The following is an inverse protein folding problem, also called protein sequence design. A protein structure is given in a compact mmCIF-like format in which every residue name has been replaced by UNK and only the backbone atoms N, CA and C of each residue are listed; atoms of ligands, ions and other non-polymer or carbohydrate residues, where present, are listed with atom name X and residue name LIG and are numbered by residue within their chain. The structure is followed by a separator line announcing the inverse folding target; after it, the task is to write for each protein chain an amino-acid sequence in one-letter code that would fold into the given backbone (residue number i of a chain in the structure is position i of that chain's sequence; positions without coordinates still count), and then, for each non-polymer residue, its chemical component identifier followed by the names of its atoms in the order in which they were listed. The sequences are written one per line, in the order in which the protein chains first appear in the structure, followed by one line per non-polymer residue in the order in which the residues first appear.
data_IF_417761161583
#
_entry.id   IF_417761161583
#
_cell.length_a   1.000
_cell.length_b   1.000
_cell.length_c   1.000
_cell.angle_alpha   90.00
_cell.angle_beta   90.00
_cell.angle_gamma   90.00
#
_symmetry.space_group_name_H-M   'P 1'
#
loop_
_entity.id
_entity.type
_entity.pdbx_description
1 polymer ?
#
# COMPACT_ATOMS: atom_id res chain seq x y z
N UNK A 1 -1.20 14.05 -17.63
CA UNK A 1 -0.99 12.95 -18.09
C UNK A 1 -0.01 12.64 -19.11
N UNK A 2 0.88 11.21 -19.38
CA UNK A 2 1.46 11.47 -20.58
C UNK A 2 0.75 11.45 -22.04
N UNK A 3 2.03 12.23 -23.13
CA UNK A 3 1.23 12.78 -24.74
C UNK A 3 1.87 11.50 -25.39
N UNK A 4 1.33 10.97 -26.44
CA UNK A 4 1.80 10.16 -27.63
C UNK A 4 2.80 10.66 -28.06
N UNK A 5 4.24 10.63 -27.77
CA UNK A 5 5.12 11.01 -28.10
C UNK A 5 5.80 9.86 -28.96
N UNK A 6 5.24 9.15 -29.69
CA UNK A 6 5.71 8.07 -31.00
C UNK A 6 4.77 8.08 -32.03
N UNK A 7 5.86 7.20 -33.23
CA UNK A 7 4.92 6.80 -33.70
C UNK A 7 3.78 5.90 -33.71
N UNK A 8 2.65 6.19 -34.17
CA UNK A 8 1.37 5.22 -34.29
C UNK A 8 0.17 5.49 -33.77
N UNK A 9 -0.45 5.35 -33.89
CA UNK A 9 -2.17 5.72 -34.02
C UNK A 9 -2.52 6.51 -32.99
N UNK A 10 -3.25 8.20 -33.14
CA UNK A 10 -3.66 8.76 -31.51
C UNK A 10 -4.14 8.14 -30.32
N UNK A 11 -3.41 8.26 -29.30
CA UNK A 11 -4.29 8.31 -28.13
C UNK A 11 -5.56 8.06 -28.05
N UNK A 12 -6.26 7.70 -27.37
CA UNK A 12 -7.99 7.69 -27.35
C UNK A 12 -7.94 8.58 -26.19
N UNK A 13 -8.82 9.17 -25.61
CA UNK A 13 -8.97 10.46 -24.67
C UNK A 13 -9.07 9.72 -23.33
N UNK A 14 -7.88 10.51 -22.89
CA UNK A 14 -7.68 9.91 -21.44
C UNK A 14 -8.53 9.78 -20.27
N UNK A 15 -9.75 10.56 -20.29
CA UNK A 15 -10.76 11.08 -19.47
C UNK A 15 -11.58 9.44 -19.57
N UNK A 16 -11.97 9.35 -21.28
CA UNK A 16 -12.76 8.10 -21.32
C UNK A 16 -12.30 6.74 -20.52
N UNK A 17 -10.92 6.27 -21.16
CA UNK A 17 -10.12 5.55 -20.77
C UNK A 17 -9.50 5.41 -18.78
N UNK A 18 -9.31 6.40 -18.52
CA UNK A 18 -9.13 6.73 -16.60
C UNK A 18 -10.46 6.56 -16.03
N UNK A 19 -11.63 6.90 -17.05
CA UNK A 19 -13.07 6.44 -16.03
C UNK A 19 -13.62 5.09 -16.38
N UNK A 20 -13.14 4.10 -17.37
CA UNK A 20 -13.14 2.80 -17.95
C UNK A 20 -12.54 2.06 -16.77
N UNK A 21 -10.99 2.85 -16.23
CA UNK A 21 -10.16 1.83 -15.42
C UNK A 21 -10.86 2.26 -13.94
N UNK A 22 -11.42 3.37 -14.19
CA UNK A 22 -12.09 3.25 -12.60
C UNK A 22 -13.35 2.61 -12.33
N UNK A 23 -14.33 2.83 -13.24
CA UNK A 23 -15.32 1.68 -13.31
C UNK A 23 -14.92 0.01 -12.75
N UNK A 24 -13.90 -0.38 -13.45
CA UNK A 24 -13.66 -1.42 -13.30
C UNK A 24 -13.01 -2.22 -12.09
N UNK A 25 -11.77 -1.14 -11.62
CA UNK A 25 -11.63 -0.92 -10.33
C UNK A 25 -12.79 -0.71 -8.85
N UNK A 26 -13.27 0.10 -9.27
CA UNK A 26 -15.09 -0.40 -8.37
C UNK A 26 -15.87 -1.53 -8.55
N UNK A 27 -15.93 -1.79 -9.76
CA UNK A 27 -16.73 -2.66 -9.75
C UNK A 27 -16.29 -4.47 -9.38
N UNK A 28 -14.70 -4.67 -9.55
CA UNK A 28 -14.51 -5.92 -10.07
C UNK A 28 -14.39 -6.60 -11.32
N UNK A 29 -15.15 -6.10 -12.41
CA UNK A 29 -15.66 -7.05 -13.51
C UNK A 29 -14.26 -7.58 -13.87
N UNK A 30 -14.38 -8.43 -14.91
CA UNK A 30 -13.25 -8.74 -15.82
C UNK A 30 -13.11 -7.82 -17.12
N UNK A 31 -11.95 -7.89 -17.75
CA UNK A 31 -11.60 -6.51 -18.52
C UNK A 31 -12.47 -6.33 -19.81
N UNK A 32 -12.75 -7.81 -20.34
CA UNK A 32 -13.73 -8.33 -21.18
C UNK A 32 -14.75 -7.56 -21.12
N UNK A 33 -15.33 -7.28 -19.97
CA UNK A 33 -16.86 -6.99 -19.51
C UNK A 33 -17.31 -5.96 -19.20
N UNK A 34 -15.88 -4.96 -19.91
CA UNK A 34 -16.13 -3.75 -19.34
C UNK A 34 -17.02 -2.88 -20.43
N UNK A 35 -18.03 -1.98 -19.72
CA UNK A 35 -19.13 -1.39 -21.41
C UNK A 35 -18.44 -0.94 -21.97
N UNK A 36 -19.02 -1.10 -23.44
CA UNK A 36 -18.30 -0.04 -24.61
C UNK A 36 -18.23 1.17 -24.46
N UNK A 37 -19.29 1.94 -24.03
CA UNK A 37 -19.24 3.49 -22.86
C UNK A 37 -17.31 3.88 -22.94
N UNK A 38 -16.98 3.36 -22.48
CA UNK A 38 -15.35 3.23 -22.07
C UNK A 38 -14.61 3.22 -23.21
N UNK A 39 -15.10 2.53 -24.59
CA UNK A 39 -14.14 2.31 -25.64
C UNK A 39 -13.87 1.17 -25.04
N UNK A 40 -12.70 0.24 -26.20
CA UNK A 40 -12.15 -0.88 -26.20
C UNK A 40 -11.93 -0.95 -24.73
N UNK A 41 -11.86 -2.26 -24.05
CA UNK A 41 -11.88 -3.09 -22.93
C UNK A 41 -10.02 -3.17 -23.21
N UNK A 42 -9.49 -3.40 -24.30
CA UNK A 42 -7.56 -3.78 -24.54
C UNK A 42 -7.07 -2.43 -24.13
N UNK A 43 -7.44 -1.63 -24.85
CA UNK A 43 -7.13 -0.11 -24.54
C UNK A 43 -7.14 0.18 -23.20
N UNK A 44 -8.00 -0.04 -22.53
CA UNK A 44 -8.16 0.59 -21.36
C UNK A 44 -6.93 -0.32 -20.48
N UNK A 45 -7.07 -1.11 -20.39
CA UNK A 45 -6.08 -2.58 -19.76
C UNK A 45 -4.53 -1.93 -20.09
N UNK A 46 -3.78 -1.93 -21.11
CA UNK A 46 -2.95 -1.85 -22.06
C UNK A 46 -2.64 -0.42 -21.16
N UNK A 47 -3.63 0.28 -21.56
CA UNK A 47 -3.41 1.68 -20.52
C UNK A 47 -3.02 1.54 -19.07
N UNK A 48 -3.71 0.70 -18.59
CA UNK A 48 -4.12 1.19 -16.94
C UNK A 48 -2.24 -0.02 -17.22
N UNK A 49 -1.91 -0.81 -17.57
CA UNK A 49 -0.40 -1.63 -17.49
C UNK A 49 0.60 -1.04 -17.60
N UNK A 50 0.40 -0.38 -18.42
CA UNK A 50 1.65 0.80 -19.14
C UNK A 50 1.87 1.90 -18.04
N UNK A 51 0.54 2.42 -17.44
CA UNK A 51 0.88 3.63 -16.58
C UNK A 51 1.20 3.22 -15.44
N UNK A 52 0.83 1.97 -14.35
CA UNK A 52 1.48 1.45 -13.67
C UNK A 52 3.03 0.86 -13.67
N UNK A 53 3.25 0.30 -15.12
CA UNK A 53 4.71 -0.38 -14.97
C UNK A 53 5.89 1.23 -15.04
N UNK A 54 5.19 2.34 -15.56
CA UNK A 54 6.02 3.30 -15.98
C UNK A 54 5.89 4.79 -14.73
N UNK A 55 5.16 4.19 -13.38
CA UNK A 55 4.93 4.82 -13.02
C UNK A 55 4.19 5.88 -13.14
N UNK A 56 3.29 6.40 -14.07
CA UNK A 56 2.27 7.37 -14.02
C UNK A 56 1.49 7.54 -12.72
N UNK A 57 0.87 6.00 -12.66
CA UNK A 57 0.03 6.22 -11.47
C UNK A 57 0.83 6.96 -9.83
N UNK A 58 1.57 6.73 -9.76
CA UNK A 58 2.51 7.30 -8.74
C UNK A 58 2.96 8.58 -8.42
N UNK A 59 3.01 9.19 -9.84
CA UNK A 59 3.14 10.68 -10.34
C UNK A 59 1.98 11.21 -9.96
N UNK A 60 0.98 10.43 -10.43
CA UNK A 60 -0.34 11.34 -10.30
C UNK A 60 -0.39 11.10 -8.85
N UNK A 61 -0.58 10.37 -7.82
CA UNK A 61 -0.68 9.93 -6.53
C UNK A 61 -0.13 11.32 -5.81
N UNK A 62 0.74 11.10 -6.31
CA UNK A 62 2.03 12.78 -5.62
C UNK A 62 2.13 13.82 -5.99
N UNK A 63 1.17 14.28 -6.75
CA UNK A 63 1.09 15.19 -7.79
C UNK A 63 -0.59 16.24 -6.52
N UNK A 64 -1.55 14.91 -6.56
CA UNK A 64 -2.26 15.14 -6.06
C UNK A 64 -2.34 15.64 -4.25
N UNK A 65 -1.54 14.51 -3.52
CA UNK A 65 -0.93 14.85 -2.69
C UNK A 65 -0.38 16.04 -2.32
N UNK A 66 0.53 16.61 -3.32
CA UNK A 66 1.32 18.32 -3.12
C UNK A 66 0.35 19.59 -3.31
N UNK A 67 -0.70 18.93 -4.40
CA UNK A 67 -1.63 20.38 -4.25
C UNK A 67 -2.53 20.05 -2.87
N UNK A 68 -2.85 18.94 -1.82
CA UNK A 68 -3.56 19.28 -0.88
C UNK A 68 -2.49 19.64 0.29
N UNK A 69 -1.34 19.02 0.23
CA UNK A 69 -0.41 19.69 1.23
C UNK A 69 0.11 20.95 0.92
N UNK A 70 0.13 21.62 -0.19
CA UNK A 70 0.07 22.96 -0.23
C UNK A 70 -1.39 23.92 0.66
N UNK A 71 -1.99 23.43 0.16
CA UNK A 71 -3.61 23.94 1.13
C UNK A 71 -3.53 23.67 2.71
N UNK A 72 -2.50 23.19 2.63
CA UNK A 72 -2.55 22.69 4.66
C UNK A 72 -3.37 21.82 4.66
N UNK A 73 -3.70 20.76 4.02
CA UNK A 73 -5.08 19.73 4.04
C UNK A 73 -4.54 18.48 4.60
N UNK A 74 -3.23 18.08 4.90
CA UNK A 74 -2.90 16.60 4.93
C UNK A 74 -2.96 16.91 6.80
N UNK A 75 -3.29 16.09 7.34
CA UNK A 75 -3.19 16.07 8.95
C UNK A 75 -1.39 15.12 8.72
N UNK A 76 -0.68 16.29 9.32
CA UNK A 76 0.63 15.29 9.30
C UNK A 76 0.98 14.98 11.33
N UNK A 77 -0.07 15.32 12.02
CA UNK A 77 0.45 15.39 13.40
C UNK A 77 0.05 14.04 13.53
N UNK A 78 -0.85 12.74 12.85
CA UNK A 78 -0.93 11.89 13.53
C UNK A 78 -0.99 10.91 11.92
N UNK A 79 0.06 10.18 11.65
CA UNK A 79 0.30 9.12 10.50
C UNK A 79 -0.01 7.98 11.57
N UNK A 80 -0.89 6.85 10.54
CA UNK A 80 -0.83 5.34 11.38
C UNK A 80 -0.38 4.41 10.28
N UNK A 81 0.47 3.34 10.50
CA UNK A 81 0.23 2.24 9.82
C UNK A 81 -0.37 1.26 10.45
N UNK A 82 -0.95 0.43 9.49
CA UNK A 82 -2.22 -0.58 9.24
C UNK A 82 -1.33 -1.86 8.03
N UNK A 83 -1.87 -2.64 8.08
CA UNK A 83 -1.72 -3.52 6.93
C UNK A 83 -3.16 -4.73 6.08
N UNK A 84 -3.58 -5.19 5.34
CA UNK A 84 -4.72 -5.50 5.10
C UNK A 84 -4.29 -6.72 3.85
N UNK A 85 -4.86 -8.30 4.38
CA UNK A 85 -4.94 -9.37 3.43
C UNK A 85 -5.59 -8.97 2.18
N UNK A 86 -5.20 -9.43 0.92
CA UNK A 86 -6.04 -9.38 -0.04
C UNK A 86 -6.32 -10.30 -0.03
N UNK A 87 -7.17 -11.85 -0.48
CA UNK A 87 -7.24 -12.74 -1.42
C UNK A 87 -6.94 -12.32 -2.96
N UNK A 88 -6.07 -13.76 -3.69
CA UNK A 88 -5.99 -13.76 -4.82
C UNK A 88 -6.65 -14.64 -5.48
N UNK A 89 -7.36 -14.32 -6.91
CA UNK A 89 -8.29 -15.30 -7.64
C UNK A 89 -7.70 -16.04 -8.36
N UNK A 90 -8.01 -17.14 -8.53
CA UNK A 90 -7.24 -17.65 -9.75
C UNK A 90 -6.65 -17.34 -10.58
N UNK A 91 -7.57 -16.44 -11.05
CA UNK A 91 -6.44 -15.53 -12.69
C UNK A 91 -4.96 -14.78 -12.14
N UNK A 92 -4.88 -14.52 -10.62
CA UNK A 92 -3.54 -14.27 -10.13
C UNK A 92 -2.30 -15.32 -10.21
N UNK A 93 -3.18 -16.47 -10.09
CA UNK A 93 -1.90 -17.57 -9.92
C UNK A 93 -1.57 -18.33 -11.14
N UNK A 94 -1.75 -17.57 -11.92
CA UNK A 94 -0.50 -17.18 -13.12
C UNK A 94 0.54 -16.62 -13.51
N UNK A 95 0.65 -16.12 -11.94
CA UNK A 95 1.48 -14.74 -11.90
C UNK A 95 3.26 -15.79 -12.05
N UNK A 96 4.20 -15.26 -12.23
CA UNK A 96 5.94 -15.75 -12.93
C UNK A 96 6.08 -16.31 -10.99
N UNK A 97 6.50 -17.94 -11.46
CA UNK A 97 6.95 -18.73 -10.03
C UNK A 97 8.64 -18.51 -10.56
N UNK A 98 9.28 -19.01 -9.16
CA UNK A 98 10.39 -19.74 -8.77
C UNK A 98 10.79 -20.81 -9.87
N UNK A 99 11.75 -21.58 -10.54
CA UNK A 99 12.19 -22.68 -10.67
C UNK A 99 12.47 -23.35 -9.02
N UNK A 100 12.17 -24.76 -9.27
CA UNK A 100 12.00 -25.04 -7.83
C UNK A 100 13.24 -25.49 -7.48
N UNK A 101 13.61 -25.23 -6.51
CA UNK A 101 15.32 -25.02 -5.67
C UNK A 101 15.28 -27.00 -5.32
N UNK A 102 16.21 -27.44 -5.66
CA UNK A 102 16.24 -28.78 -4.60
C UNK A 102 17.17 -28.28 -3.78
N UNK A 103 16.13 -29.05 -2.45
CA UNK A 103 16.48 -28.88 -1.43
C UNK A 103 17.05 -30.44 -0.98
N UNK A 104 18.12 -31.43 -1.00
CA UNK A 104 18.27 -32.97 -0.88
C UNK A 104 17.00 -33.46 -1.74
N UNK A 105 16.53 -34.76 -0.92
CA UNK A 105 15.65 -35.50 -1.43
C UNK A 105 14.08 -35.03 -1.32
N UNK A 106 14.11 -33.40 -1.09
CA UNK A 106 12.61 -33.45 -1.03
C UNK A 106 12.22 -31.94 -2.25
N UNK A 107 11.61 -32.07 -3.34
CA UNK A 107 10.88 -31.32 -4.41
C UNK A 107 10.59 -29.97 -3.89
N UNK A 108 10.83 -28.90 -2.88
CA UNK A 108 10.09 -28.01 -2.48
C UNK A 108 8.84 -27.49 -3.84
N UNK A 109 7.71 -27.18 -2.88
CA UNK A 109 6.34 -26.08 -3.43
C UNK A 109 6.89 -25.52 -4.28
N UNK A 110 6.36 -25.49 -5.72
CA UNK A 110 6.78 -24.18 -6.85
C UNK A 110 6.34 -22.55 -6.13
N UNK A 111 7.20 -22.14 -5.39
CA UNK A 111 6.73 -20.69 -5.19
C UNK A 111 6.81 -19.76 -6.08
N UNK A 112 5.96 -18.75 -6.03
CA UNK A 112 5.74 -16.99 -6.68
C UNK A 112 6.98 -16.64 -6.67
N UNK A 113 7.47 -15.50 -7.34
CA UNK A 113 8.53 -14.57 -7.35
C UNK A 113 8.35 -13.86 -6.50
N UNK A 114 9.02 -12.99 -5.30
CA UNK A 114 9.10 -12.57 -4.76
C UNK A 114 8.37 -11.41 -4.95
N UNK A 115 8.94 -11.01 -5.68
CA UNK A 115 8.62 -9.12 -6.99
C UNK A 115 7.05 -9.23 -7.51
N UNK A 116 6.43 -10.61 -7.41
CA UNK A 116 5.53 -10.54 -7.63
C UNK A 116 3.97 -10.79 -6.85
N UNK A 117 4.34 -10.55 -5.86
CA UNK A 117 3.81 -10.11 -3.92
C UNK A 117 2.70 -11.09 -3.81
N UNK A 118 3.01 -12.31 -4.12
CA UNK A 118 2.16 -13.84 -4.31
C UNK A 118 2.59 -14.77 -3.38
N UNK A 119 1.91 -15.09 -2.04
CA UNK A 119 2.83 -15.68 -1.66
C UNK A 119 1.21 -16.93 -0.83
N UNK A 120 1.03 -18.19 -0.17
CA UNK A 120 0.15 -18.94 0.20
C UNK A 120 0.42 -18.25 1.97
N UNK A 121 -0.53 -17.55 2.79
CA UNK A 121 -0.93 -17.79 3.71
C UNK A 121 -2.09 -19.12 4.39
N UNK A 122 -2.35 -18.99 5.07
CA UNK A 122 -3.47 -19.92 6.25
C UNK A 122 -4.72 -19.82 5.11
N UNK A 123 -5.69 -18.46 4.55
CA UNK A 123 -6.17 -18.62 3.59
C UNK A 123 -6.04 -18.85 2.13
N UNK A 124 -5.14 -19.49 2.12
CA UNK A 124 -4.72 -19.82 0.57
C UNK A 124 -3.45 -18.71 0.24
N UNK A 125 -3.36 -18.49 -1.35
CA UNK A 125 -3.18 -17.59 -2.16
C UNK A 125 -3.74 -16.17 -1.86
N UNK A 126 -2.64 -15.08 -1.53
CA UNK A 126 -2.99 -13.70 -0.90
C UNK A 126 -1.55 -12.99 -1.33
N UNK A 127 -2.07 -11.58 -1.16
CA UNK A 127 -1.54 -10.30 -1.21
C UNK A 127 -1.77 -9.70 -0.51
N UNK A 128 -0.71 -9.17 0.79
CA UNK A 128 -0.66 -8.43 1.45
C UNK A 128 -0.55 -6.61 1.13
N UNK A 129 -1.87 -5.65 1.41
CA UNK A 129 -1.42 -4.51 1.41
C UNK A 129 -0.97 -3.57 2.40
N UNK A 130 0.48 -2.99 2.59
CA UNK A 130 0.84 -2.27 3.85
C UNK A 130 0.38 -0.71 3.39
N UNK A 131 -0.03 0.11 4.34
CA UNK A 131 -0.27 1.55 3.96
C UNK A 131 0.03 2.20 5.46
N UNK A 132 0.17 3.72 5.07
CA UNK A 132 0.69 5.08 6.29
C UNK A 132 -0.71 5.40 5.36
N UNK A 133 -1.30 5.72 6.46
CA UNK A 133 -2.52 6.71 6.03
C UNK A 133 -2.44 7.79 7.37
N UNK A 134 -3.14 9.16 6.74
CA UNK A 134 -3.42 9.81 7.73
C UNK A 134 -4.41 10.59 7.95
N UNK A 135 -4.40 11.26 9.27
CA UNK A 135 -5.89 11.65 10.49
C UNK A 135 -7.39 11.79 8.95
N UNK A 136 -6.95 12.40 8.33
CA UNK A 136 -8.38 12.36 6.93
C UNK A 136 -8.76 11.16 5.99
N UNK A 137 -8.06 10.35 7.06
CA UNK A 137 -8.38 8.54 6.28
C UNK A 137 -7.92 8.85 4.64
N UNK A 138 -6.45 9.60 4.39
CA UNK A 138 -6.12 9.38 3.12
C UNK A 138 -4.70 9.09 3.14
N UNK A 139 -4.42 7.69 2.43
CA UNK A 139 -3.23 6.85 2.27
C UNK A 139 -2.17 7.88 1.52
N UNK A 140 -1.16 8.07 2.67
CA UNK A 140 0.43 8.75 2.61
C UNK A 140 1.13 7.63 1.17
N UNK A 141 1.31 6.40 1.65
CA UNK A 141 2.15 5.48 0.73
C UNK A 141 1.79 4.36 1.02
N UNK A 142 1.74 3.21 0.03
CA UNK A 142 1.38 1.94 -0.01
C UNK A 142 2.83 0.87 -0.71
N UNK A 143 2.45 -0.14 -0.26
CA UNK A 143 3.19 -1.57 -0.07
C UNK A 143 2.85 -2.32 -0.63
N UNK A 144 3.06 -3.38 -1.69
CA UNK A 144 2.53 -4.91 -1.96
C UNK A 144 3.68 -5.57 -1.30
N UNK A 145 3.23 -7.01 -0.72
CA UNK A 145 4.13 -8.19 -0.56
C UNK A 145 3.39 -9.24 -0.61
N UNK A 146 4.06 -10.27 -0.51
CA UNK A 146 3.00 -12.03 -0.63
C UNK A 146 2.63 -11.76 1.15
N UNK A 147 1.50 -12.72 0.78
CA UNK A 147 0.61 -12.29 1.78
C UNK A 147 1.20 -13.28 3.04
N UNK A 148 2.38 -13.98 3.21
CA UNK A 148 2.57 -14.71 4.84
C UNK A 148 3.64 -13.58 5.27
N UNK A 149 4.29 -12.75 4.35
CA UNK A 149 5.33 -11.51 4.94
C UNK A 149 4.29 -10.98 5.93
N UNK A 150 5.52 -10.88 7.41
CA UNK A 150 5.27 -10.91 8.40
C UNK A 150 5.24 -8.56 7.97
N UNK A 151 4.14 -8.07 9.17
CA UNK A 151 3.74 -6.81 9.42
C UNK A 151 5.04 -5.83 9.48
N UNK A 152 5.65 -6.26 10.86
CA UNK A 152 6.47 -5.60 11.48
C UNK A 152 7.82 -4.76 10.87
N UNK A 153 7.98 -6.02 9.83
CA UNK A 153 9.19 -5.74 9.16
C UNK A 153 9.26 -4.51 8.20
N UNK A 154 8.03 -4.84 7.57
CA UNK A 154 7.44 -3.55 6.36
C UNK A 154 7.05 -2.62 6.51
N UNK A 155 6.78 -2.17 8.34
CA UNK A 155 6.69 -0.44 9.01
C UNK A 155 8.04 0.78 8.47
N UNK A 156 9.30 0.00 8.06
CA UNK A 156 10.24 1.19 7.44
C UNK A 156 9.74 1.32 6.02
N UNK A 157 9.85 0.42 5.33
CA UNK A 157 9.55 0.48 3.64
C UNK A 157 8.75 1.08 3.27
N UNK A 158 7.43 0.68 4.59
CA UNK A 158 6.11 1.79 3.85
C UNK A 158 6.70 3.14 4.44
N UNK A 159 6.89 3.60 5.23
CA UNK A 159 7.74 5.11 5.83
C UNK A 159 8.78 5.78 4.90
N UNK A 160 9.52 4.55 4.17
CA UNK A 160 9.92 5.57 3.48
C UNK A 160 9.85 5.91 2.77
N UNK A 161 8.59 5.08 1.53
CA UNK A 161 7.50 5.73 0.62
C UNK A 161 7.24 6.83 0.90
N UNK A 162 6.83 7.42 1.77
CA UNK A 162 6.08 8.86 2.00
C UNK A 162 7.18 9.90 1.29
N UNK A 163 6.52 10.39 0.30
CA UNK A 163 7.38 11.64 -0.24
C UNK A 163 6.22 11.98 -0.97
N UNK A 164 5.87 13.18 -0.18
CA UNK A 164 4.98 14.32 -0.47
C UNK A 164 5.65 15.56 -0.71
N UNK A 165 5.76 16.07 -2.87
CA UNK A 165 6.27 16.73 -3.29
C UNK A 165 6.23 18.20 -2.76
N UNK A 166 6.55 19.04 -2.59
CA UNK A 166 6.43 20.58 -2.48
C UNK A 166 6.02 21.24 -3.59
N UNK A 167 4.90 22.14 -3.99
CA UNK A 167 4.43 23.23 -4.80
C UNK A 167 6.06 24.04 -5.02
N UNK A 168 6.71 24.52 -4.21
CA UNK A 168 7.44 25.73 -4.22
C UNK A 168 9.27 24.93 -4.08
N UNK A 169 9.14 23.87 -4.80
CA UNK A 169 10.76 23.46 -5.05
C UNK A 169 11.15 22.83 -3.42
N UNK A 170 12.34 22.00 -3.38
CA UNK A 170 13.31 21.25 -2.46
C UNK A 170 12.88 20.23 -2.33
N UNK A 171 13.18 19.78 -0.67
CA UNK A 171 12.90 18.39 -0.05
C UNK A 171 11.52 17.86 0.03
N UNK A 172 11.12 16.85 -0.95
CA UNK A 172 9.38 16.32 -0.46
C UNK A 172 9.32 16.27 1.03
N UNK A 173 8.07 16.37 1.60
CA UNK A 173 8.13 16.33 3.17
C UNK A 173 7.61 14.45 3.25
N UNK A 174 8.51 13.91 4.14
CA UNK A 174 8.64 12.57 4.16
C UNK A 174 8.52 11.62 5.63
N UNK A 175 8.17 13.20 6.19
CA UNK A 175 8.15 12.89 7.95
C UNK A 175 7.09 13.42 8.27
N UNK A 176 6.33 12.61 9.35
CA UNK A 176 4.93 12.76 10.00
C UNK A 176 5.53 13.40 11.82
N UNK A 177 4.48 13.85 12.28
CA UNK A 177 5.18 14.28 13.05
C UNK A 177 4.76 13.00 14.49
N UNK A 178 3.74 12.32 14.39
CA UNK A 178 3.53 11.29 15.01
C UNK A 178 3.05 10.08 14.64
N UNK A 179 3.65 8.77 14.52
CA UNK A 179 3.23 7.21 14.18
C UNK A 179 2.43 6.78 15.11
N UNK A 180 1.57 6.08 14.79
CA UNK A 180 0.75 4.76 15.24
C UNK A 180 0.61 3.75 14.45
N UNK A 181 0.65 2.44 15.61
CA UNK A 181 0.47 1.16 14.72
C UNK A 181 0.14 0.35 16.01
N UNK A 182 -0.35 -0.88 15.47
CA UNK A 182 -0.44 -1.81 16.07
C UNK A 182 0.59 -2.41 16.83
N UNK A 183 0.16 -3.41 18.05
CA UNK A 183 1.13 -4.33 19.07
C UNK A 183 2.14 -5.12 17.90
N UNK A 184 1.64 -5.18 16.61
CA UNK A 184 2.66 -6.09 15.86
C UNK A 184 3.31 -5.44 15.03
N UNK A 185 3.57 -3.90 15.14
CA UNK A 185 4.69 -2.91 14.89
C UNK A 185 5.85 -3.15 15.59
N UNK A 186 5.33 -3.17 17.00
CA UNK A 186 6.22 -2.99 18.54
C UNK A 186 7.48 -3.99 17.83
N UNK A 187 8.52 -3.78 17.63
CA UNK A 187 9.90 -4.16 17.52
C UNK A 187 11.12 -2.84 18.09
N UNK A 188 12.26 -3.64 18.87
CA UNK A 188 13.66 -2.73 18.50
C UNK A 188 13.93 -2.26 17.62
N UNK A 189 14.04 -2.97 16.46
CA UNK A 189 14.04 -2.11 15.23
C UNK A 189 13.77 -0.71 14.69
N UNK A 190 12.10 -1.29 15.21
CA UNK A 190 11.36 -0.12 14.38
C UNK A 190 11.22 1.05 15.65
N UNK A 191 11.35 0.88 16.59
CA UNK A 191 11.49 1.86 17.49
C UNK A 191 12.65 2.56 17.47
N UNK A 192 13.86 2.03 17.07
CA UNK A 192 15.21 2.90 17.03
C UNK A 192 15.13 3.47 15.74
N UNK A 193 14.19 2.90 14.45
CA UNK A 193 14.20 3.86 13.16
C UNK A 193 13.62 4.94 13.42
N UNK A 194 12.27 5.05 14.09
CA UNK A 194 11.62 6.18 14.40
C UNK A 194 12.05 6.98 15.24
N UNK A 195 13.25 7.00 16.73
CA UNK A 195 13.79 7.95 17.26
C UNK A 195 14.70 8.38 15.95
N UNK A 196 15.40 7.77 15.61
CA UNK A 196 16.54 7.79 14.74
C UNK A 196 15.78 9.08 13.43
N UNK A 197 14.65 8.94 13.12
CA UNK A 197 13.79 9.71 12.28
C UNK A 197 13.42 11.14 13.27
N UNK A 198 13.13 11.37 14.25
CA UNK A 198 12.77 12.45 15.30
C UNK A 198 10.92 11.82 14.81
N UNK A 199 10.66 10.61 14.39
CA UNK A 199 9.04 10.25 14.69
C UNK A 199 8.54 10.19 16.09
N UNK A 200 7.65 10.53 16.53
CA UNK A 200 7.29 10.45 17.94
C UNK A 200 6.06 9.29 17.68
N UNK A 201 5.84 8.32 18.83
CA UNK A 201 5.03 7.18 18.45
C UNK A 201 4.39 6.46 19.28
N UNK A 202 2.97 6.18 19.19
CA UNK A 202 2.25 5.54 20.35
C UNK A 202 1.93 4.21 19.50
N UNK A 203 2.39 2.90 20.05
CA UNK A 203 2.99 1.62 19.60
C UNK A 203 2.59 0.62 20.95
N UNK A 204 1.71 -0.01 21.42
CA UNK A 204 1.81 -1.09 22.50
C UNK A 204 2.61 -2.18 22.62
N UNK A 205 3.72 -2.38 23.71
CA UNK A 205 4.26 -3.23 23.79
C UNK A 205 3.38 -4.21 23.71
N UNK A 206 4.48 -5.62 23.18
CA UNK A 206 3.54 -7.02 23.64
C UNK A 206 3.54 -7.64 25.57
N UNK A 207 2.71 -8.47 25.27
CA UNK A 207 2.90 -9.05 26.68
C UNK A 207 3.98 -9.89 26.81
N UNK A 208 4.51 -10.49 26.12
CA UNK A 208 5.65 -11.11 26.10
C UNK A 208 7.02 -10.02 26.07
N UNK A 209 6.91 -8.94 25.37
CA UNK A 209 7.93 -7.45 25.89
C UNK A 209 7.77 -6.97 27.05
N UNK A 210 6.51 -6.67 28.51
CA UNK A 210 6.77 -6.25 28.96
C UNK A 210 7.14 -7.49 29.93
N UNK A 211 6.63 -8.85 30.04
CA UNK A 211 6.94 -9.51 30.69
C UNK A 211 8.42 -9.93 30.60
N UNK A 212 8.92 -9.74 29.80
CA UNK A 212 10.59 -10.11 29.52
C UNK A 212 11.58 -8.79 29.96
N UNK A 213 10.84 -7.48 29.73
CA UNK A 213 11.33 -6.17 30.67
C UNK A 213 11.32 -6.30 32.35
N UNK A 214 10.36 -6.60 32.80
CA UNK A 214 10.48 -6.88 33.79
C UNK A 214 10.98 -8.20 34.87
N UNK A 215 11.08 -8.85 34.06
CA UNK A 215 12.15 -10.29 34.27
C UNK A 215 13.70 -9.49 34.72
N UNK A 216 13.86 -8.55 33.47
CA UNK A 216 15.01 -7.89 33.76
C UNK A 216 15.38 -6.88 35.42
N UNK A 217 14.37 -6.86 35.75
CA UNK A 217 14.25 -5.88 36.80
C UNK A 217 14.80 -4.12 36.33
N UNK A 218 15.94 -3.80 36.76
CA UNK A 218 16.53 -2.98 36.81
C UNK A 218 17.50 -2.64 35.26
N UNK A 219 17.89 -3.59 34.75
CA UNK A 219 18.00 -3.84 33.43
C UNK A 219 17.05 -4.11 32.09
N UNK A 220 15.82 -3.89 32.17
CA UNK A 220 14.75 -4.25 31.39
C UNK A 220 14.31 -2.96 31.09
N UNK A 221 15.26 -1.46 31.33
CA UNK A 221 15.08 -0.26 30.61
C UNK A 221 13.25 0.54 31.03
N UNK A 222 13.23 1.62 30.61
CA UNK A 222 11.66 2.12 30.91
C UNK A 222 10.97 1.77 30.00
N UNK A 223 10.00 1.59 30.56
CA UNK A 223 8.72 1.39 29.24
C UNK A 223 8.35 2.15 28.49
N UNK A 224 7.87 1.92 27.18
CA UNK A 224 7.73 2.40 25.77
C UNK A 224 6.22 3.25 26.16
N UNK A 225 6.66 4.76 25.96
CA UNK A 225 5.64 5.40 25.97
C UNK A 225 4.30 5.35 25.47
N UNK A 226 3.54 5.32 26.35
CA UNK A 226 2.04 4.79 25.58
C UNK A 226 1.22 6.05 25.92
N UNK A 227 -0.08 6.79 24.47
CA UNK A 227 -0.62 7.56 24.48
C UNK A 227 -2.07 6.96 24.52
N UNK A 228 -3.33 6.71 25.29
CA UNK A 228 -4.57 6.42 24.79
C UNK A 228 -5.05 6.76 24.00
N UNK A 229 -5.48 8.15 24.29
CA UNK A 229 -5.79 9.03 23.17
C UNK A 229 -5.16 9.41 21.96
N UNK A 230 -4.34 9.23 22.13
CA UNK A 230 -3.74 9.16 20.22
C UNK A 230 -3.74 8.05 19.95
N UNK A 231 -3.68 7.13 20.73
CA UNK A 231 -3.87 5.76 20.20
C UNK A 231 -5.50 5.25 19.98
N UNK A 232 -6.47 5.73 20.04
CA UNK A 232 -7.52 5.88 19.82
C UNK A 232 -7.67 6.05 18.43
N UNK A 233 -7.00 7.20 17.93
CA UNK A 233 -6.99 7.50 16.35
C UNK A 233 -6.62 6.54 15.37
N UNK A 234 -5.80 5.00 15.86
CA UNK A 234 -5.65 4.39 14.99
C UNK A 234 -6.67 3.51 14.20
N UNK A 235 -7.79 4.03 14.84
CA UNK A 235 -9.15 3.66 13.97
C UNK A 235 -8.90 4.09 12.77
N UNK A 236 -8.57 5.33 12.70
CA UNK A 236 -8.66 6.50 11.38
C UNK A 236 -7.86 5.33 10.30
N UNK A 237 -6.91 4.14 10.20
CA UNK A 237 -6.30 3.67 9.33
C UNK A 237 -7.13 2.20 9.19
N UNK A 238 -8.06 1.68 9.55
CA UNK A 238 -8.71 0.73 9.67
C UNK A 238 -9.98 0.87 8.77
N UNK A 239 -10.71 2.27 9.24
CA UNK A 239 -11.49 2.84 8.66
C UNK A 239 -10.70 3.17 7.13
N UNK A 240 -9.83 3.74 6.68
CA UNK A 240 -8.79 4.02 5.16
C UNK A 240 -8.69 2.70 4.68
N UNK A 241 -8.34 1.59 5.48
CA UNK A 241 -8.42 0.28 4.79
C UNK A 241 -9.79 -0.41 3.95
N UNK A 242 -11.05 -0.19 4.89
CA UNK A 242 -12.10 -0.33 4.43
C UNK A 242 -12.87 0.45 3.08
N UNK A 243 -12.51 1.56 3.59
CA UNK A 243 -12.69 2.98 2.10
C UNK A 243 -12.27 2.39 1.20
N UNK A 244 -10.92 1.84 1.17
CA UNK A 244 -9.94 1.20 0.08
C UNK A 244 -10.74 -0.12 -0.81
N UNK A 245 -10.58 -1.11 0.19
CA UNK A 245 -11.92 -2.51 0.04
C UNK A 245 -13.13 -2.45 -0.65
N UNK A 246 -13.74 -1.05 -0.75
CA UNK A 246 -15.07 -1.01 -0.91
C UNK A 246 -14.18 -0.90 -2.81
N UNK A 247 -13.62 -0.77 -3.19
CA UNK A 247 -12.73 -1.06 -4.53
C UNK A 247 -12.78 -2.70 -4.41
N UNK A 248 -13.85 -3.21 -5.47
CA UNK A 248 -13.53 -4.32 -5.63
C UNK A 248 -12.22 -5.14 -6.17
N UNK A 249 -11.48 -4.87 -6.77
CA UNK A 249 -10.48 -5.07 -7.62
C UNK A 249 -8.91 -4.87 -6.20
N UNK A 250 -9.52 -4.29 -5.43
CA UNK A 250 -8.23 -4.27 -4.78
C UNK A 250 -8.80 -5.00 -3.25
N UNK A 251 -10.10 -5.24 -2.79
CA UNK A 251 -10.77 -6.35 -2.32
C UNK A 251 -9.96 -7.87 -2.48
N UNK A 252 -9.91 -8.21 -4.11
CA UNK A 252 -10.02 -9.36 -4.40
C UNK A 252 -8.38 -9.23 -5.30
N UNK A 253 -7.39 -9.75 -5.32
CA UNK A 253 -6.66 -9.44 -6.27
C UNK A 253 -6.85 -10.96 -7.70
N UNK A 254 -6.75 -9.74 -8.59
CA UNK A 254 -7.15 -10.57 -9.96
C UNK A 254 -5.65 -10.34 -10.59
N UNK A 255 -5.20 -9.43 -10.79
CA UNK A 255 -4.14 -8.74 -11.43
C UNK A 255 -2.40 -9.91 -11.52
N UNK A 256 -2.61 -10.80 -12.09
CA UNK A 256 -1.17 -11.53 -12.06
C UNK A 256 0.43 -10.61 -11.69
N UNK A 257 0.22 -9.69 -12.28
CA UNK A 257 1.66 -9.08 -12.11
C UNK A 257 1.24 -7.83 -11.23
N UNK A 258 2.85 -8.06 -9.84
CA UNK A 258 2.43 -7.09 -8.83
C UNK A 258 2.46 -5.68 -8.83
N UNK A 259 3.14 -5.30 -9.97
CA UNK A 259 3.05 -3.56 -10.15
C UNK A 259 2.15 -2.95 -10.81
N UNK A 260 0.99 -4.00 -11.73
CA UNK A 260 -0.59 -3.85 -12.20
C UNK A 260 -1.35 -3.74 -11.26
N UNK A 261 -1.06 -4.64 -10.10
CA UNK A 261 -2.15 -4.94 -8.76
C UNK A 261 -1.84 -3.48 -7.41
N UNK A 262 -0.63 -3.42 -7.40
CA UNK A 262 -0.01 -1.75 -7.08
C UNK A 262 -0.45 -0.53 -7.83
N UNK A 263 -0.62 -0.75 -9.19
CA UNK A 263 -1.32 0.67 -9.52
C UNK A 263 -2.97 0.34 -9.41
N UNK A 264 -3.49 -0.84 -9.73
CA UNK A 264 -4.74 -0.82 -9.21
C UNK A 264 -5.06 -0.35 -8.26
N UNK A 265 -4.19 -0.52 -6.67
CA UNK A 265 -4.38 0.02 -5.51
C UNK A 265 -3.94 1.54 -5.43
N UNK A 266 -2.94 2.16 -6.07
CA UNK A 266 -2.46 3.08 -6.38
C UNK A 266 -3.91 4.23 -7.20
N UNK A 267 -4.73 4.06 -7.74
CA UNK A 267 -5.62 4.45 -8.50
C UNK A 267 -6.86 4.40 -7.62
N UNK A 268 -7.41 3.22 -6.29
CA UNK A 268 -8.33 3.53 -5.85
C UNK A 268 -7.82 4.56 -4.44
N UNK A 269 -6.21 4.66 -4.48
CA UNK A 269 -6.02 5.52 -3.24
C UNK A 269 -6.37 7.17 -3.73
N UNK A 270 -5.85 7.01 -5.46
CA UNK A 270 -5.95 8.56 -5.91
C UNK A 270 -7.23 9.10 -6.12
N UNK A 271 -8.60 8.31 -5.89
CA UNK A 271 -9.79 8.60 -5.68
C UNK A 271 -10.69 8.68 -4.60
N UNK A 272 -9.33 8.38 -3.37
CA UNK A 272 -9.73 8.63 -1.86
C UNK A 272 -9.00 10.08 -1.63
N UNK A 273 -8.50 10.66 -2.62
CA UNK A 273 -8.02 11.76 -1.92
C UNK A 273 -8.68 12.88 -3.21
N UNK A 274 -9.41 12.36 -3.89
CA UNK A 274 -10.34 13.68 -5.07
C UNK A 274 -11.67 13.46 -4.51
N UNK A 275 -11.80 12.80 -3.46
CA UNK A 275 -13.37 12.98 -2.61
C UNK A 275 -13.14 13.31 -1.30
N UNK A 276 -13.59 14.68 -1.02
CA UNK A 276 -13.77 15.33 0.52
C UNK A 276 -14.69 14.00 1.29
#
# INVERSE_FOLDING_TARGET
MPKNAGRGGRWKDHRQVINGILFRIRTGIPWPDLPRRFGSWQTCYDRHRRWSADGTWERIFRSIQADVDAGGSIDWSMVSVDSTVCRAHQHAAGARKQAPRKAGKRIRTVQHRPDEALGRSRGGLTTKIHLAGEGGLRPLALLVTPGQWGDCPQMIPVLERIRVPRPAGGHPRTRPDHLSGDKAYSSRRNRRYLRRRQIKHTIPERRDQQAHRQRRGSHGGRPAGFDPARYARRNEVERLINRLKINRAVATRFDKRAYVFHGTVTVAAVRLWLRP
#
